data_IF_535765489832
#
_entry.id   IF_535765489832
#
_cell.length_a   1.000
_cell.length_b   1.000
_cell.length_c   1.000
_cell.angle_alpha   90.00
_cell.angle_beta   90.00
_cell.angle_gamma   90.00
#
_symmetry.space_group_name_H-M   'P 1'
#
loop_
_entity.id
_entity.type
_entity.pdbx_description
1 polymer ?
#
# COMPACT_ATOMS: atom_id res chain seq x y z
N UNK A 1 38.57 21.76 16.17
CA UNK A 1 37.86 22.04 14.78
C UNK A 1 36.85 22.43 15.03
N UNK A 2 35.95 23.54 14.86
CA UNK A 2 34.69 23.52 15.19
C UNK A 2 33.55 23.12 14.51
N UNK A 3 32.88 22.22 14.75
CA UNK A 3 31.81 22.04 13.83
C UNK A 3 30.95 22.87 13.67
N UNK A 4 30.46 24.20 13.07
CA UNK A 4 29.33 24.88 13.17
C UNK A 4 28.05 24.46 13.04
N UNK A 5 27.73 24.18 13.87
CA UNK A 5 26.62 23.94 14.57
C UNK A 5 25.14 24.89 13.74
N UNK A 6 24.76 25.39 12.71
CA UNK A 6 23.98 25.84 12.22
C UNK A 6 22.59 25.04 12.91
N UNK A 7 22.15 26.29 14.05
CA UNK A 7 20.83 25.66 14.70
C UNK A 7 19.97 26.93 14.02
N UNK A 8 19.18 26.52 12.70
CA UNK A 8 18.25 27.42 12.65
C UNK A 8 17.07 27.16 13.23
N UNK A 9 16.21 27.49 14.23
CA UNK A 9 15.36 27.68 15.03
C UNK A 9 14.62 28.77 14.11
N UNK A 10 13.38 27.32 13.80
CA UNK A 10 12.43 27.19 13.24
C UNK A 10 11.64 27.56 14.30
N UNK A 11 10.80 28.89 14.14
CA UNK A 11 9.78 29.46 15.44
C UNK A 11 8.44 29.66 14.45
N UNK A 12 7.39 28.47 14.58
CA UNK A 12 6.66 28.08 13.67
C UNK A 12 5.37 27.71 14.91
N UNK A 13 5.01 28.38 15.55
CA UNK A 13 3.80 28.06 16.47
C UNK A 13 2.34 27.39 16.16
N UNK A 14 2.91 27.13 14.37
CA UNK A 14 1.48 26.15 13.83
C UNK A 14 0.97 24.87 14.41
N UNK A 15 -0.04 25.14 14.78
CA UNK A 15 -0.72 23.53 15.19
C UNK A 15 -0.65 22.70 14.40
N UNK A 16 0.22 21.83 14.30
CA UNK A 16 -0.48 20.84 12.86
C UNK A 16 -1.26 19.60 13.20
N UNK A 17 -2.38 19.05 12.53
CA UNK A 17 -3.02 17.96 13.40
C UNK A 17 -2.04 16.65 12.39
N UNK A 18 -2.16 16.08 12.97
CA UNK A 18 -0.93 14.85 12.06
C UNK A 18 -1.72 13.32 12.42
N UNK A 19 -2.26 12.73 11.44
CA UNK A 19 -2.69 11.13 11.63
C UNK A 19 -1.75 10.71 11.68
N UNK A 20 -1.35 9.46 12.73
CA UNK A 20 0.28 8.88 13.01
C UNK A 20 -0.19 7.42 11.75
N UNK A 21 -1.32 7.02 11.22
CA UNK A 21 -1.24 5.87 10.73
C UNK A 21 -1.21 5.99 9.48
N UNK A 22 -0.71 7.00 8.97
CA UNK A 22 -0.23 7.74 7.78
C UNK A 22 1.17 7.03 7.28
N UNK A 23 1.42 6.57 6.32
CA UNK A 23 2.60 6.19 6.09
C UNK A 23 3.47 7.04 5.58
N UNK A 24 3.07 8.60 5.88
CA UNK A 24 3.52 9.78 5.20
C UNK A 24 4.61 10.14 5.82
N UNK A 25 5.08 10.19 7.53
CA UNK A 25 5.81 10.10 7.85
C UNK A 25 7.04 9.08 7.62
N UNK A 26 8.22 9.62 7.99
CA UNK A 26 9.35 8.99 8.37
C UNK A 26 9.38 7.88 9.56
N UNK A 27 9.63 6.81 9.70
CA UNK A 27 9.78 5.71 10.45
C UNK A 27 10.08 5.83 11.76
N UNK A 28 11.04 6.71 12.16
CA UNK A 28 11.76 7.24 13.16
C UNK A 28 10.60 7.79 13.65
N UNK A 29 10.14 9.23 12.90
CA UNK A 29 8.90 10.04 13.37
C UNK A 29 7.72 9.30 14.16
N UNK A 30 7.18 8.21 13.35
CA UNK A 30 6.03 7.21 13.65
C UNK A 30 6.46 7.08 15.17
N UNK A 31 7.63 6.28 15.26
CA UNK A 31 7.46 5.93 16.35
C UNK A 31 8.07 6.60 17.57
N UNK A 32 8.34 7.84 17.31
CA UNK A 32 8.38 9.21 18.30
C UNK A 32 6.81 9.24 18.49
N UNK A 33 6.21 9.55 17.97
CA UNK A 33 4.67 10.17 18.36
C UNK A 33 3.84 9.22 18.80
N UNK A 34 4.55 7.53 18.37
CA UNK A 34 3.68 6.74 19.13
C UNK A 34 3.97 6.46 20.63
N UNK A 35 5.75 6.67 21.11
CA UNK A 35 6.19 6.91 22.29
C UNK A 35 5.67 7.88 23.21
N UNK A 36 5.28 9.51 22.96
CA UNK A 36 4.83 10.37 23.58
C UNK A 36 3.46 10.18 23.76
N UNK A 37 3.29 10.73 25.09
CA UNK A 37 2.51 11.18 25.93
C UNK A 37 1.58 12.37 25.69
N UNK A 38 0.46 13.05 25.85
CA UNK A 38 -0.28 14.25 26.17
C UNK A 38 0.79 15.12 26.71
N UNK A 39 0.83 16.44 26.40
CA UNK A 39 1.64 17.65 26.92
C UNK A 39 3.56 17.01 27.03
N UNK A 40 3.68 16.14 26.14
CA UNK A 40 5.16 15.73 25.90
C UNK A 40 5.56 16.74 24.93
N UNK A 41 7.41 17.41 25.65
CA UNK A 41 8.22 17.41 24.63
C UNK A 41 9.45 16.48 24.69
N UNK A 42 9.75 16.26 23.54
CA UNK A 42 10.70 15.15 22.63
C UNK A 42 11.30 15.85 21.59
N UNK A 43 12.92 15.79 22.34
CA UNK A 43 13.36 16.13 20.97
C UNK A 43 14.42 15.18 20.54
N UNK A 44 14.37 15.11 18.97
CA UNK A 44 14.77 13.84 18.55
C UNK A 44 15.88 14.80 17.56
N UNK A 45 17.52 14.10 17.78
CA UNK A 45 18.34 14.11 16.77
C UNK A 45 18.57 12.99 16.22
N UNK A 46 18.60 13.47 14.73
CA UNK A 46 19.19 12.64 13.56
C UNK A 46 20.13 13.00 12.99
N UNK A 47 21.43 12.08 12.13
CA UNK A 47 22.08 12.76 11.42
C UNK A 47 21.68 11.83 9.81
N UNK A 48 20.59 10.86 10.07
CA UNK A 48 20.38 10.23 8.68
C UNK A 48 19.33 11.04 7.98
N UNK A 49 19.48 11.63 6.94
CA UNK A 49 18.25 12.53 6.05
C UNK A 49 17.52 11.71 5.21
N UNK A 50 18.25 10.56 5.31
CA UNK A 50 18.09 9.38 3.60
C UNK A 50 16.40 8.85 3.33
N UNK A 51 15.63 9.11 4.68
CA UNK A 51 14.42 9.20 4.54
C UNK A 51 14.00 10.74 3.75
N UNK A 52 13.93 10.57 2.71
CA UNK A 52 13.70 12.26 2.06
C UNK A 52 12.16 12.56 2.81
N UNK A 53 12.04 13.48 3.38
CA UNK A 53 10.52 13.95 4.17
C UNK A 53 10.04 13.95 3.10
N UNK A 54 9.04 12.86 2.73
CA UNK A 54 7.74 12.54 1.65
C UNK A 54 7.28 14.08 1.50
N UNK A 55 7.11 14.56 0.53
CA UNK A 55 6.63 16.08 0.30
C UNK A 55 4.78 16.08 0.44
N UNK A 56 4.31 15.37 0.82
CA UNK A 56 3.04 14.91 1.29
C UNK A 56 2.51 15.05 2.80
N UNK A 57 3.48 16.29 2.91
CA UNK A 57 3.15 17.33 4.32
C UNK A 57 2.77 18.38 3.48
N UNK A 58 1.89 18.79 3.55
CA UNK A 58 1.56 20.26 2.59
C UNK A 58 1.71 21.33 3.60
N UNK A 59 2.62 21.50 4.29
CA UNK A 59 2.78 22.51 5.09
C UNK A 59 3.91 23.25 4.41
N UNK A 60 4.02 24.10 3.83
CA UNK A 60 5.54 25.11 3.45
C UNK A 60 6.20 24.63 4.17
N UNK A 61 6.08 24.57 5.64
CA UNK A 61 7.17 24.43 6.25
C UNK A 61 8.16 23.12 6.32
N UNK A 62 7.67 21.82 5.53
CA UNK A 62 8.62 20.73 5.22
C UNK A 62 9.40 20.90 3.64
N UNK A 63 8.87 22.22 2.85
CA UNK A 63 9.37 22.68 1.67
C UNK A 63 10.55 23.37 1.81
N UNK A 64 10.70 23.99 3.40
CA UNK A 64 11.78 25.07 3.34
C UNK A 64 13.38 24.03 3.34
N UNK A 65 13.28 22.41 3.59
CA UNK A 65 13.75 21.61 4.10
C UNK A 65 14.62 20.74 3.16
N UNK A 66 14.38 20.89 1.60
CA UNK A 66 15.11 20.48 0.72
C UNK A 66 17.09 20.60 0.56
N UNK A 67 17.39 22.03 1.45
CA UNK A 67 18.62 22.30 1.99
C UNK A 67 19.80 21.72 2.91
N UNK A 68 19.02 20.35 3.54
CA UNK A 68 19.64 19.07 4.16
C UNK A 68 20.28 18.33 3.40
N UNK A 69 21.65 18.18 3.65
CA UNK A 69 22.40 17.29 3.03
C UNK A 69 22.46 16.02 3.88
N UNK A 70 23.12 14.43 3.34
CA UNK A 70 23.47 13.65 4.34
C UNK A 70 24.24 14.15 4.47
N UNK A 71 23.75 13.53 6.05
CA UNK A 71 25.11 13.67 7.33
C UNK A 71 24.92 14.71 7.83
N UNK A 72 24.24 15.44 7.54
CA UNK A 72 23.82 17.13 8.82
C UNK A 72 22.89 16.35 9.74
N UNK A 73 23.47 17.01 10.67
CA UNK A 73 22.43 16.51 12.03
C UNK A 73 21.18 17.47 12.56
N UNK A 74 20.18 16.82 12.07
CA UNK A 74 18.72 18.05 12.16
C UNK A 74 18.40 17.16 13.88
N UNK A 75 17.97 18.76 14.60
CA UNK A 75 17.33 18.32 15.91
C UNK A 75 15.75 19.04 15.39
N UNK A 76 14.88 17.61 16.22
CA UNK A 76 13.42 18.11 15.97
C UNK A 76 12.61 18.07 17.05
N UNK A 77 12.90 19.03 17.86
CA UNK A 77 11.89 19.21 19.04
C UNK A 77 9.87 19.75 18.85
N UNK A 78 9.13 18.39 19.29
CA UNK A 78 8.08 18.49 19.06
C UNK A 78 7.51 18.51 20.12
N UNK A 79 6.31 18.88 20.41
CA UNK A 79 5.74 19.11 21.28
C UNK A 79 4.32 18.35 21.42
N UNK A 80 3.30 17.64 22.07
CA UNK A 80 2.12 16.77 21.94
C UNK A 80 1.27 17.73 22.31
N UNK A 81 0.08 18.43 22.57
CA UNK A 81 -0.61 19.25 22.78
C UNK A 81 -1.55 18.21 22.96
N UNK A 82 -2.33 17.07 22.27
CA UNK A 82 -3.62 16.55 22.06
C UNK A 82 -2.94 15.13 21.37
N UNK A 83 -3.68 14.12 21.62
CA UNK A 83 -4.35 13.26 20.94
C UNK A 83 -5.49 12.63 20.77
N UNK A 84 -6.05 13.20 19.43
CA UNK A 84 -7.64 12.66 19.29
C UNK A 84 -7.59 11.54 18.90
N UNK A 85 -8.26 10.54 19.28
CA UNK A 85 -8.66 9.83 18.74
C UNK A 85 -9.62 9.36 17.79
N UNK A 86 -9.21 9.34 16.75
CA UNK A 86 -9.91 9.01 14.93
C UNK A 86 -11.16 7.77 15.66
N UNK A 87 -12.55 8.19 15.01
CA UNK A 87 -13.17 7.61 14.72
C UNK A 87 -12.38 6.18 13.92
N UNK A 88 -13.06 5.15 14.46
CA UNK A 88 -12.95 4.04 14.50
C UNK A 88 -13.08 3.72 12.82
N UNK A 89 -12.58 3.24 12.05
CA UNK A 89 -12.92 3.01 10.48
C UNK A 89 -14.11 2.72 9.77
N UNK A 90 -14.53 1.23 10.73
CA UNK A 90 -15.73 0.80 10.59
C UNK A 90 -17.08 1.52 10.85
N UNK A 91 -16.57 2.71 11.57
CA UNK A 91 -17.85 3.71 12.18
C UNK A 91 -17.89 5.21 11.15
N UNK A 92 -17.39 5.13 10.39
CA UNK A 92 -16.68 6.09 9.51
C UNK A 92 -17.72 5.99 7.74
N UNK A 93 -18.53 7.11 7.12
CA UNK A 93 -19.31 7.07 6.24
C UNK A 93 -18.78 6.48 5.58
N UNK A 94 -19.07 5.85 3.90
CA UNK A 94 -18.69 5.70 3.03
C UNK A 94 -17.56 6.34 2.25
N UNK A 95 -18.37 7.38 2.04
CA UNK A 95 -17.40 8.59 1.15
C UNK A 95 -15.78 8.97 2.13
N UNK A 96 -15.84 8.88 3.27
CA UNK A 96 -14.75 9.00 3.97
C UNK A 96 -13.69 7.49 4.50
N UNK A 97 -14.16 6.43 4.20
CA UNK A 97 -13.63 4.91 3.65
C UNK A 97 -13.10 5.56 2.75
N UNK A 98 -13.71 5.67 1.63
CA UNK A 98 -13.22 5.75 0.19
C UNK A 98 -12.16 7.04 0.23
N UNK A 99 -11.99 7.98 0.80
CA UNK A 99 -11.32 9.36 0.56
C UNK A 99 -9.59 8.64 1.58
N UNK A 100 -10.05 7.52 2.81
CA UNK A 100 -9.15 7.24 2.76
C UNK A 100 -8.09 6.11 2.64
N UNK A 101 -8.54 5.10 2.18
CA UNK A 101 -8.08 4.11 1.18
C UNK A 101 -8.20 4.65 -0.08
N UNK A 102 -8.10 5.37 -1.00
CA UNK A 102 -8.04 6.01 -2.02
C UNK A 102 -6.72 7.26 -1.38
N UNK A 103 -6.10 7.32 -0.54
CA UNK A 103 -5.34 8.18 -0.31
C UNK A 103 -4.02 7.16 0.20
N UNK A 104 -4.50 6.32 0.94
CA UNK A 104 -3.17 4.83 1.44
C UNK A 104 -2.40 4.50 0.06
N UNK A 105 -4.11 4.25 -0.92
CA UNK A 105 -3.63 3.56 -2.47
C UNK A 105 -2.95 4.12 -3.10
N UNK A 106 -2.58 5.47 -3.44
CA UNK A 106 -2.13 6.27 -3.64
C UNK A 106 -0.47 6.33 -3.12
N UNK A 107 -0.49 6.83 -2.00
CA UNK A 107 0.68 6.28 -1.25
C UNK A 107 1.48 4.96 -1.33
N UNK A 108 1.03 3.98 -1.87
CA UNK A 108 1.61 2.48 -1.75
C UNK A 108 1.72 2.75 -3.26
N UNK A 109 1.07 3.56 -4.51
CA UNK A 109 1.46 3.77 -5.69
C UNK A 109 2.91 4.96 -5.66
N UNK A 110 3.15 5.34 -5.31
CA UNK A 110 4.14 6.60 -5.05
C UNK A 110 5.65 5.45 -4.09
N UNK A 111 5.31 5.09 -3.38
CA UNK A 111 6.57 3.53 -2.98
C UNK A 111 6.98 2.52 -4.44
N UNK A 112 5.78 2.33 -4.84
CA UNK A 112 6.07 1.75 -5.93
C UNK A 112 6.70 2.01 -6.66
N UNK A 113 5.99 3.07 -7.71
CA UNK A 113 7.22 4.14 -8.41
C UNK A 113 8.74 4.22 -8.28
N UNK A 114 8.50 4.42 -7.19
CA UNK A 114 10.16 4.50 -6.21
C UNK A 114 11.00 3.20 -6.28
N UNK A 115 10.28 2.31 -6.72
CA UNK A 115 11.04 0.48 -6.49
C UNK A 115 10.87 -0.09 -5.25
N UNK A 116 10.48 0.51 -3.99
CA UNK A 116 10.20 0.49 -2.77
C UNK A 116 9.10 -0.47 -2.84
N UNK A 117 9.43 -1.85 -3.32
CA UNK A 117 7.81 -2.81 -3.75
C UNK A 117 7.58 -3.54 -1.94
N UNK A 118 8.56 -3.44 -1.28
CA UNK A 118 8.04 -3.58 0.32
C UNK A 118 7.29 -2.87 0.96
N UNK A 119 7.19 -1.83 1.01
CA UNK A 119 6.70 -0.35 1.23
C UNK A 119 5.44 -0.42 0.51
N UNK A 120 5.52 -0.63 -0.27
CA UNK A 120 4.34 -0.71 -1.38
C UNK A 120 3.77 -1.62 -1.06
N UNK A 121 4.02 -2.76 -0.85
CA UNK A 121 3.28 -4.17 -0.73
C UNK A 121 2.43 -4.06 0.89
N UNK A 122 3.15 -3.36 2.02
CA UNK A 122 2.56 -3.38 3.68
C UNK A 122 1.30 -2.11 4.10
N UNK A 123 1.94 -1.29 2.56
CA UNK A 123 0.84 -0.29 2.53
C UNK A 123 -0.42 -1.00 1.73
N UNK A 124 -0.63 -1.40 0.95
CA UNK A 124 -1.56 -2.59 0.17
C UNK A 124 -2.21 -3.73 0.65
N UNK A 125 -1.54 -3.92 1.47
CA UNK A 125 -1.84 -5.08 2.55
C UNK A 125 -2.62 -4.85 3.37
N UNK A 126 -2.22 -3.62 4.18
CA UNK A 126 -3.05 -2.74 4.69
C UNK A 126 -4.30 -1.99 3.96
N UNK A 127 -4.52 -1.86 3.27
CA UNK A 127 -6.10 -1.01 2.24
C UNK A 127 -6.70 -3.04 2.51
N UNK A 128 -6.23 -3.87 2.12
CA UNK A 128 -6.72 -4.70 2.03
C UNK A 128 -7.21 -5.75 3.25
N UNK A 129 -6.38 -5.10 4.04
CA UNK A 129 -7.10 -6.06 5.76
C UNK A 129 -8.59 -5.22 6.17
N UNK A 130 -8.87 -3.75 5.64
CA UNK A 130 -10.22 -3.00 6.04
C UNK A 130 -11.19 -4.16 5.00
N UNK A 131 -11.00 -4.16 3.92
CA UNK A 131 -11.94 -5.50 3.08
C UNK A 131 -12.18 -6.47 3.83
N UNK A 132 -11.21 -7.24 3.87
CA UNK A 132 -11.25 -8.64 4.88
C UNK A 132 -11.83 -8.93 6.09
N UNK A 133 -12.06 -7.62 6.96
CA UNK A 133 -12.41 -7.92 8.15
C UNK A 133 -14.01 -7.33 8.23
N UNK A 134 -15.05 -7.20 6.52
CA UNK A 134 -15.89 -6.21 6.97
C UNK A 134 -15.90 -4.98 7.22
N UNK A 135 -15.06 -4.58 7.41
CA UNK A 135 -14.76 -3.15 8.03
C UNK A 135 -15.30 -1.99 7.01
N UNK A 136 -15.39 -2.38 5.55
CA UNK A 136 -15.96 -1.60 4.96
C UNK A 136 -17.21 -1.91 4.36
N UNK A 137 -18.35 -2.84 4.62
CA UNK A 137 -19.50 -3.27 4.29
C UNK A 137 -20.34 -3.07 5.20
N UNK A 138 -19.93 -3.02 6.58
CA UNK A 138 -20.91 -3.74 7.35
C UNK A 138 -20.74 -1.99 8.34
N UNK A 139 -22.26 -1.91 9.27
CA UNK A 139 -22.27 -0.74 10.02
C UNK A 139 -22.81 0.91 9.12
N UNK A 140 -23.58 0.64 8.44
CA UNK A 140 -24.35 1.67 7.83
C UNK A 140 -25.82 1.81 8.35
N UNK A 141 -26.42 3.00 8.29
CA UNK A 141 -27.95 2.84 8.54
C UNK A 141 -28.60 2.51 7.34
N UNK A 142 -29.98 1.72 7.39
CA UNK A 142 -30.62 1.55 6.26
C UNK A 142 -30.97 2.85 5.63
N UNK A 143 -31.04 4.15 5.80
CA UNK A 143 -31.27 5.71 5.36
C UNK A 143 -30.07 5.86 4.53
N UNK A 144 -28.72 5.32 4.68
CA UNK A 144 -27.51 5.72 4.80
C UNK A 144 -28.00 4.47 3.13
N UNK A 145 -28.00 3.48 3.20
CA UNK A 145 -27.68 2.44 1.96
C UNK A 145 -28.21 3.03 1.04
N UNK A 146 -29.44 3.51 1.23
CA UNK A 146 -30.72 4.10 0.14
C UNK A 146 -30.13 5.14 -0.42
N UNK A 147 -29.16 5.98 -0.41
CA UNK A 147 -28.73 7.41 -0.44
C UNK A 147 -27.49 6.77 -2.30
N UNK A 148 -27.83 7.42 -3.43
CA UNK A 148 -27.13 7.39 -4.26
C UNK A 148 -26.05 7.48 -4.04
N UNK A 149 -25.11 8.71 -3.46
CA UNK A 149 -23.88 9.00 -2.81
C UNK A 149 -23.66 7.50 -1.98
N UNK A 150 -24.38 7.10 -1.38
CA UNK A 150 -23.87 5.81 -0.63
C UNK A 150 -23.19 4.60 -1.71
N UNK A 151 -24.87 4.68 -3.03
CA UNK A 151 -24.61 3.65 -3.86
C UNK A 151 -23.01 3.56 -4.60
N UNK A 152 -22.63 4.60 -4.91
CA UNK A 152 -21.65 5.59 -5.85
C UNK A 152 -20.13 5.06 -5.15
N UNK A 153 -20.48 5.75 -4.33
CA UNK A 153 -19.10 5.21 -2.82
C UNK A 153 -18.66 4.02 -2.57
N UNK A 154 -19.85 3.03 -2.77
CA UNK A 154 -19.51 1.52 -2.42
C UNK A 154 -19.11 0.83 -3.83
N UNK A 155 -19.33 1.72 -5.00
CA UNK A 155 -18.85 0.73 -6.11
C UNK A 155 -17.22 1.51 -6.64
N UNK A 156 -17.27 2.23 -5.99
CA UNK A 156 -15.81 2.90 -6.22
C UNK A 156 -15.14 1.76 -5.28
N UNK A 157 -15.50 1.76 -3.72
CA UNK A 157 -14.84 0.88 -2.91
C UNK A 157 -14.78 -0.39 -3.33
N UNK A 158 -15.82 -0.98 -4.25
CA UNK A 158 -15.13 -2.41 -4.96
C UNK A 158 -14.03 -2.47 -6.16
N UNK A 159 -14.47 -1.11 -6.62
CA UNK A 159 -13.22 -0.84 -7.86
C UNK A 159 -12.05 -0.89 -6.74
N UNK A 160 -12.05 0.02 -5.59
CA UNK A 160 -10.75 0.46 -5.14
C UNK A 160 -10.08 -1.29 -4.69
N UNK A 161 -10.86 -2.16 -4.25
CA UNK A 161 -10.24 -3.29 -3.54
C UNK A 161 -9.68 -4.26 -4.48
N UNK A 162 -10.42 -4.68 -5.71
CA UNK A 162 -9.89 -5.58 -6.56
C UNK A 162 -8.85 -4.73 -7.18
N UNK A 163 -8.31 -3.34 -7.47
CA UNK A 163 -7.11 -2.26 -8.12
C UNK A 163 -6.12 -3.00 -6.67
N UNK A 164 -6.70 -2.29 -5.63
CA UNK A 164 -5.39 -2.70 -4.18
C UNK A 164 -4.44 -4.17 -4.11
N UNK A 165 -5.98 -5.37 -4.40
CA UNK A 165 -5.52 -6.44 -4.22
C UNK A 165 -4.29 -6.67 -5.74
N UNK A 166 -5.04 -6.44 -6.75
CA UNK A 166 -3.37 -6.63 -8.22
C UNK A 166 -2.58 -6.19 -7.87
N UNK A 167 -2.34 -4.70 -7.61
CA UNK A 167 -1.26 -3.60 -7.19
C UNK A 167 -0.66 -4.10 -6.13
N UNK A 168 -0.73 -5.03 -5.05
CA UNK A 168 -0.66 -6.32 -3.79
C UNK A 168 0.61 -7.67 -4.87
N UNK A 169 -0.74 -8.47 -5.91
CA UNK A 169 0.00 -9.16 -6.19
C UNK A 169 1.30 -8.64 -7.14
N UNK A 170 1.64 -7.52 -7.94
CA UNK A 170 2.58 -6.85 -8.84
C UNK A 170 3.71 -6.86 -7.77
N UNK A 171 3.58 -6.47 -6.88
CA UNK A 171 4.37 -6.03 -5.72
C UNK A 171 4.97 -7.40 -5.52
N UNK A 172 4.48 -8.41 -4.89
CA UNK A 172 5.01 -9.78 -4.15
C UNK A 172 4.99 -10.23 -5.48
N UNK A 173 4.83 -10.44 -6.47
CA UNK A 173 6.32 -10.73 -8.04
C UNK A 173 6.98 -10.14 -7.87
N UNK A 174 7.27 -9.00 -8.11
CA UNK A 174 8.78 -8.22 -8.29
C UNK A 174 9.38 -8.65 -6.86
N UNK A 175 9.27 -8.99 -5.84
CA UNK A 175 9.93 -9.41 -4.50
C UNK A 175 10.53 -11.04 -4.76
N UNK A 176 9.92 -11.63 -5.94
CA UNK A 176 9.51 -13.19 -5.77
C UNK A 176 8.93 -13.99 -5.07
N UNK A 177 8.12 -13.59 -4.26
CA UNK A 177 7.37 -13.99 -3.27
C UNK A 177 6.27 -14.40 -4.09
N UNK A 178 5.79 -16.09 -4.77
CA UNK A 178 5.48 -16.70 -5.71
C UNK A 178 4.18 -17.17 -4.96
N UNK A 179 4.42 -17.66 -3.56
CA UNK A 179 3.39 -18.57 -2.31
C UNK A 179 2.46 -17.70 -2.29
N UNK A 180 2.83 -16.45 -2.16
CA UNK A 180 1.92 -15.35 -1.68
C UNK A 180 1.17 -14.59 -2.84
N UNK A 181 1.96 -14.79 -4.18
CA UNK A 181 1.05 -14.51 -5.21
C UNK A 181 -0.14 -15.51 -5.71
N UNK A 182 0.23 -16.58 -5.36
CA UNK A 182 -1.23 -17.24 -5.57
C UNK A 182 -2.36 -17.35 -4.70
N UNK A 183 -1.87 -16.91 -3.42
CA UNK A 183 -3.33 -16.98 -1.96
C UNK A 183 -3.52 -15.51 -2.36
N UNK A 184 -3.39 -14.31 -2.78
CA UNK A 184 -3.59 -13.35 -2.92
C UNK A 184 -4.25 -13.72 -4.49
N UNK A 185 -4.20 -13.78 -5.49
CA UNK A 185 -4.62 -14.28 -6.74
C UNK A 185 -5.74 -14.90 -6.36
N UNK A 186 -5.84 -15.77 -6.27
CA UNK A 186 -7.20 -16.47 -5.39
C UNK A 186 -8.48 -15.97 -5.20
N UNK A 187 -8.05 -14.91 -4.24
CA UNK A 187 -8.86 -14.05 -3.34
C UNK A 187 -9.59 -12.83 -4.47
N UNK A 188 -8.55 -13.04 -5.36
CA UNK A 188 -8.90 -12.04 -6.75
C UNK A 188 -10.48 -12.85 -7.48
N UNK A 189 -9.75 -14.19 -7.94
CA UNK A 189 -10.40 -14.56 -8.96
C UNK A 189 -12.07 -15.42 -8.24
N UNK A 190 -11.73 -15.48 -6.52
CA UNK A 190 -13.23 -15.60 -5.87
C UNK A 190 -14.34 -14.38 -6.03
N UNK A 191 -13.98 -13.27 -6.03
CA UNK A 191 -14.20 -11.97 -6.35
C UNK A 191 -14.73 -11.92 -7.81
N UNK A 192 -13.60 -11.93 -9.00
CA UNK A 192 -13.84 -12.14 -9.95
C UNK A 192 -13.31 -13.29 -10.91
N UNK A 193 -14.05 -14.15 -11.47
CA UNK A 193 -13.55 -15.53 -11.59
C UNK A 193 -12.98 -15.32 -13.30
N UNK A 194 -13.26 -13.83 -13.96
CA UNK A 194 -12.04 -13.82 -15.36
C UNK A 194 -11.56 -12.97 -15.20
N UNK A 195 -10.61 -12.36 -14.16
CA UNK A 195 -9.65 -11.21 -14.16
C UNK A 195 -8.70 -11.62 -14.52
N UNK A 196 -8.20 -11.42 -16.13
CA UNK A 196 -7.38 -12.40 -17.00
C UNK A 196 -6.09 -11.86 -16.29
N UNK A 197 -5.81 -10.32 -15.75
CA UNK A 197 -4.69 -10.33 -14.82
C UNK A 197 -4.11 -10.82 -13.77
N UNK A 198 -5.10 -11.51 -12.79
CA UNK A 198 -4.94 -12.38 -11.62
C UNK A 198 -4.60 -13.90 -12.18
N UNK A 199 -5.47 -14.23 -12.94
CA UNK A 199 -5.15 -15.38 -13.52
C UNK A 199 -3.55 -15.50 -14.93
N UNK A 200 -2.96 -14.47 -15.48
CA UNK A 200 -1.63 -14.51 -15.85
C UNK A 200 -0.88 -14.48 -14.81
N UNK A 201 -0.82 -13.46 -13.46
CA UNK A 201 0.11 -14.05 -12.22
C UNK A 201 0.36 -15.11 -11.60
N UNK A 202 -1.35 -15.39 -11.42
CA UNK A 202 -1.33 -17.07 -10.86
C UNK A 202 -0.50 -18.05 -11.49
N UNK A 203 -0.89 -18.20 -12.51
CA UNK A 203 -0.23 -18.82 -13.60
C UNK A 203 1.45 -19.20 -14.09
N UNK A 204 1.83 -17.80 -13.79
CA UNK A 204 2.94 -17.54 -14.04
C UNK A 204 4.14 -18.33 -12.55
N UNK A 205 2.98 -17.25 -11.27
CA UNK A 205 3.49 -18.04 -10.01
C UNK A 205 3.71 -19.64 -9.91
N UNK A 206 2.30 -20.04 -10.21
CA UNK A 206 2.17 -21.64 -10.12
C UNK A 206 3.87 -22.23 -10.28
N UNK A 207 3.97 -21.52 -12.03
CA UNK A 207 5.24 -22.54 -12.45
C UNK A 207 6.38 -22.22 -11.68
N UNK A 208 6.15 -20.74 -11.46
CA UNK A 208 7.52 -20.38 -10.49
C UNK A 208 7.90 -21.41 -9.03
N UNK A 209 7.03 -22.00 -8.89
CA UNK A 209 6.83 -23.01 -7.54
C UNK A 209 6.64 -24.17 -7.81
N UNK A 210 6.74 -24.73 -9.14
CA UNK A 210 6.69 -26.09 -9.52
C UNK A 210 5.36 -26.56 -9.68
N UNK A 211 4.81 -25.95 -9.64
CA UNK A 211 2.83 -26.85 -9.54
C UNK A 211 2.90 -26.22 -10.95
N UNK A 212 3.14 -27.08 -11.92
CA UNK A 212 3.19 -26.94 -13.78
C UNK A 212 1.79 -27.15 -13.94
N UNK A 213 0.73 -28.48 -13.55
CA UNK A 213 -0.25 -28.63 -13.14
C UNK A 213 -1.37 -27.85 -13.38
N UNK A 214 -1.41 -27.09 -12.39
CA UNK A 214 -2.29 -26.07 -11.93
C UNK A 214 -1.50 -24.83 -12.75
N UNK A 215 -0.20 -24.57 -12.92
CA UNK A 215 -0.19 -23.49 -14.48
C UNK A 215 -0.33 -23.73 -15.83
N UNK A 216 -0.64 -25.03 -15.71
CA UNK A 216 -0.82 -24.99 -17.07
C UNK A 216 -2.56 -25.13 -17.42
N UNK A 217 -3.60 -25.15 -16.05
CA UNK A 217 -4.70 -25.39 -16.26
C UNK A 217 -5.49 -23.42 -15.97
N UNK A 218 -4.24 -23.16 -15.22
CA UNK A 218 -4.84 -21.45 -15.09
C UNK A 218 -4.38 -20.78 -16.07
N UNK A 219 -3.10 -20.93 -17.01
CA UNK A 219 -2.92 -20.62 -18.41
C UNK A 219 -3.82 -20.89 -19.41
N UNK A 220 -4.78 -22.09 -19.19
CA UNK A 220 -5.42 -22.11 -20.38
C UNK A 220 -6.96 -21.80 -20.37
N UNK A 221 -6.76 -21.33 -18.92
CA UNK A 221 -8.23 -20.78 -19.11
C UNK A 221 -7.90 -19.54 -19.44
N UNK A 222 -7.36 -18.92 -19.01
CA UNK A 222 -6.59 -17.61 -19.58
C UNK A 222 -6.60 -17.12 -21.20
N UNK A 223 -6.13 -18.29 -21.77
CA UNK A 223 -6.15 -18.50 -23.23
C UNK A 223 -7.46 -18.68 -23.87
N UNK A 224 -8.40 -19.52 -23.22
CA UNK A 224 -9.95 -19.51 -24.26
C UNK A 224 -10.76 -17.63 -23.44
N UNK A 225 -10.32 -17.05 -22.36
CA UNK A 225 -11.09 -15.64 -21.98
C UNK A 225 -10.14 -14.75 -22.88
N UNK A 226 -9.02 -14.97 -23.20
CA UNK A 226 -8.39 -14.24 -24.58
C UNK A 226 -7.49 -15.01 -25.85
N UNK A 227 -8.62 -15.57 -26.74
CA UNK A 227 -7.81 -16.13 -27.58
C UNK A 227 -6.81 -15.61 -28.36
N UNK A 228 -7.03 -14.64 -28.68
CA UNK A 228 -6.12 -13.44 -29.74
C UNK A 228 -4.72 -13.08 -28.97
N UNK A 229 -4.63 -13.10 -27.65
CA UNK A 229 -3.61 -12.53 -27.22
C UNK A 229 -2.08 -13.90 -27.22
N UNK A 230 -1.20 -13.48 -27.96
CA UNK A 230 -0.39 -13.98 -27.81
C UNK A 230 1.08 -14.06 -26.96
N UNK A 231 0.90 -13.30 -25.97
CA UNK A 231 1.66 -12.63 -24.81
C UNK A 231 1.10 -14.46 -23.67
N UNK A 232 -0.54 -14.38 -23.70
CA UNK A 232 -0.70 -15.34 -23.02
C UNK A 232 -0.65 -17.06 -23.42
N UNK A 233 -0.75 -17.33 -24.85
CA UNK A 233 -0.50 -18.16 -25.36
C UNK A 233 1.06 -18.66 -24.90
N UNK A 234 2.52 -17.62 -25.07
CA UNK A 234 3.74 -18.00 -25.05
C UNK A 234 4.24 -18.27 -23.67
N UNK A 235 3.13 -17.57 -22.78
CA UNK A 235 3.55 -17.98 -21.16
C UNK A 235 3.02 -19.73 -20.50
N UNK A 236 1.63 -20.01 -21.21
CA UNK A 236 1.26 -21.28 -21.09
C UNK A 236 2.10 -22.48 -22.31
N UNK A 237 2.70 -22.10 -23.43
CA UNK A 237 3.71 -22.84 -23.92
C UNK A 237 4.95 -23.22 -22.90
N UNK A 238 5.30 -22.09 -22.37
CA UNK A 238 6.55 -21.86 -21.73
C UNK A 238 6.36 -22.72 -20.39
N UNK A 239 4.94 -22.36 -19.68
CA UNK A 239 4.30 -23.39 -18.52
C UNK A 239 4.74 -25.22 -18.61
N UNK A 240 4.56 -25.64 -19.65
CA UNK A 240 4.43 -26.66 -20.85
C UNK A 240 5.73 -27.39 -21.06
N UNK A 241 6.89 -26.18 -21.15
CA UNK A 241 7.91 -26.55 -21.47
C UNK A 241 8.98 -27.55 -20.35
N UNK A 242 8.65 -26.34 -19.46
CA UNK A 242 8.97 -26.46 -18.06
C UNK A 242 8.58 -27.67 -17.23
N UNK A 243 7.35 -28.61 -17.45
CA UNK A 243 6.51 -29.34 -17.14
C UNK A 243 7.66 -30.67 -18.00
N UNK A 244 7.27 -30.12 -18.89
CA UNK A 244 8.08 -31.48 -19.63
C UNK A 244 9.41 -31.93 -19.81
N UNK A 245 10.33 -30.83 -19.22
CA UNK A 245 11.18 -30.83 -18.86
C UNK A 245 11.69 -31.28 -17.26
N UNK A 246 10.76 -31.05 -16.41
CA UNK A 246 10.79 -31.92 -14.73
C UNK A 246 10.22 -33.64 -15.16
N UNK A 247 9.69 -33.67 -15.48
CA UNK A 247 9.57 -35.38 -16.02
C UNK A 247 10.49 -35.89 -16.25
N UNK A 248 11.40 -35.53 -17.10
CA UNK A 248 12.87 -36.47 -17.51
C UNK A 248 13.53 -36.29 -16.78
N UNK A 249 13.70 -35.52 -15.59
CA UNK A 249 14.38 -35.69 -14.50
C UNK A 249 14.38 -37.08 -13.26
#
# INVERSE_FOLDING_TARGET
>A
MSIDERVEILKDDTLVKLKLDHYILPSMLQKMFKSMKKNMVVTLTTTRVTDKLHTNFTSDFLNQYEAFKDGDTVKFTVSLFGVENTSYFYKNKATDKLEILTRLKGTAGEFFKKGNFAKAAKIYQKVNGYFNFGDVANNFSKEDEQSEEFKSAMDQLNALKLTSFTNLVVCKTKMKEFSSVIAITEQIIDMAPNHSKALFFRGRAQYMVEEFDNSIATLTKLCELSPDDAGFKQELEHAKKLHAADLKK
#
